data_IF_056399361937
#
_entry.id   IF_056399361937
#
_cell.length_a   1.000
_cell.length_b   1.000
_cell.length_c   1.000
_cell.angle_alpha   90.00
_cell.angle_beta   90.00
_cell.angle_gamma   90.00
#
_symmetry.space_group_name_H-M   'P 1'
#
loop_
_entity.id
_entity.type
_entity.pdbx_description
1 polymer ?
#
# COMPACT_ATOMS: atom_id res chain seq x y z
N UNK A 1 -19.99 5.27 14.37
CA UNK A 1 -18.79 5.12 15.75
C UNK A 1 -18.95 6.24 16.43
N UNK A 2 -19.15 6.42 17.42
CA UNK A 2 -19.09 7.58 18.53
C UNK A 2 -17.64 7.73 18.56
N UNK A 3 -17.21 9.28 18.20
CA UNK A 3 -15.88 9.41 18.55
C UNK A 3 -15.47 9.84 20.16
N UNK A 4 -16.42 10.18 20.78
CA UNK A 4 -16.81 10.76 21.68
C UNK A 4 -17.25 10.06 22.71
N UNK A 5 -17.04 10.30 24.35
CA UNK A 5 -17.87 9.42 25.36
C UNK A 5 -19.42 10.38 25.69
N UNK A 6 -19.41 11.31 25.24
CA UNK A 6 -20.83 12.15 25.21
C UNK A 6 -21.84 11.68 23.61
N UNK A 7 -20.98 11.73 22.10
CA UNK A 7 -21.89 10.59 21.14
C UNK A 7 -22.22 9.50 21.83
N UNK A 8 -21.36 8.64 22.67
CA UNK A 8 -21.67 7.03 23.18
C UNK A 8 -22.83 7.33 24.31
N UNK A 9 -22.61 8.33 25.15
CA UNK A 9 -23.59 8.77 26.21
C UNK A 9 -25.31 9.02 25.24
N UNK A 10 -25.47 9.69 24.37
CA UNK A 10 -26.58 9.80 23.35
C UNK A 10 -27.39 8.39 23.09
N UNK A 11 -26.96 7.45 23.15
CA UNK A 11 -27.09 6.26 22.56
C UNK A 11 -28.13 5.37 24.07
N UNK A 12 -27.80 5.63 25.48
CA UNK A 12 -28.69 5.79 26.31
C UNK A 12 -30.19 5.37 26.31
N UNK A 13 -30.75 6.42 25.81
CA UNK A 13 -32.16 6.21 25.47
C UNK A 13 -32.35 5.12 24.73
N UNK A 14 -31.25 4.91 23.76
CA UNK A 14 -31.74 3.58 23.10
C UNK A 14 -31.71 2.04 23.47
N UNK A 15 -30.82 2.21 24.18
CA UNK A 15 -30.46 0.94 25.27
C UNK A 15 -31.50 0.85 26.48
N UNK A 16 -31.96 1.84 26.88
CA UNK A 16 -32.82 1.87 27.62
C UNK A 16 -34.63 1.47 27.00
N UNK A 17 -34.87 1.80 25.78
CA UNK A 17 -36.07 1.50 24.90
C UNK A 17 -35.46 -0.21 24.93
N UNK A 18 -34.44 -0.54 24.78
CA UNK A 18 -34.76 -1.95 23.78
C UNK A 18 -34.14 -3.13 25.20
N UNK A 19 -33.74 -2.61 26.50
CA UNK A 19 -34.15 -3.56 27.42
C UNK A 19 -35.47 -3.55 28.32
N UNK A 20 -36.18 -2.29 27.65
CA UNK A 20 -37.67 -2.33 27.81
C UNK A 20 -39.23 -2.99 27.17
N UNK A 21 -38.60 -2.83 26.00
CA UNK A 21 -39.27 -2.87 24.63
C UNK A 21 -38.79 -3.50 23.34
N UNK A 22 -37.80 -4.75 23.44
CA UNK A 22 -36.83 -5.41 22.94
C UNK A 22 -37.78 -5.34 21.22
N UNK A 23 -39.15 -5.81 21.31
CA UNK A 23 -39.87 -5.76 19.74
C UNK A 23 -39.98 -4.54 19.44
N UNK A 24 -39.89 -3.94 19.96
CA UNK A 24 -40.20 -2.86 19.07
C UNK A 24 -39.17 -1.60 18.63
N UNK A 25 -37.97 -2.05 19.02
CA UNK A 25 -36.19 -2.28 18.08
C UNK A 25 -36.22 -2.50 16.70
N UNK A 26 -36.13 -1.22 15.68
CA UNK A 26 -36.10 -1.74 14.48
C UNK A 26 -34.93 -2.10 14.09
N UNK A 27 -34.19 -2.99 12.82
CA UNK A 27 -33.50 -3.17 12.68
C UNK A 27 -31.75 -1.66 12.51
N UNK A 28 -32.51 -1.07 12.03
CA UNK A 28 -31.65 0.47 11.84
C UNK A 28 -30.96 0.88 13.62
N UNK A 29 -32.24 0.62 14.36
CA UNK A 29 -31.98 0.75 15.91
C UNK A 29 -30.87 0.05 16.52
N UNK A 30 -30.88 -1.16 15.83
CA UNK A 30 -30.04 -2.38 16.45
C UNK A 30 -28.38 -2.06 16.04
N UNK A 31 -28.76 -1.55 14.38
CA UNK A 31 -27.41 -1.34 14.05
C UNK A 31 -26.48 -0.21 14.95
N UNK A 32 -27.34 0.78 14.94
CA UNK A 32 -27.27 1.91 15.86
C UNK A 32 -26.61 1.79 17.34
N UNK A 33 -27.16 1.07 18.08
CA UNK A 33 -26.88 0.23 19.15
C UNK A 33 -25.69 -0.60 19.51
N UNK A 34 -25.41 -1.28 18.07
CA UNK A 34 -24.10 -2.00 18.49
C UNK A 34 -23.24 -1.21 17.73
N UNK A 35 -23.39 -0.17 17.04
CA UNK A 35 -22.24 0.49 16.47
C UNK A 35 -22.45 0.25 14.90
N UNK A 36 -22.73 -1.15 14.60
CA UNK A 36 -22.65 -1.76 13.07
C UNK A 36 -22.74 -0.74 11.85
N UNK A 37 -22.44 -1.06 10.83
CA UNK A 37 -22.04 0.02 9.35
C UNK A 37 -24.03 -1.08 9.25
N UNK A 38 -24.45 -0.48 8.11
CA UNK A 38 -25.48 -0.46 7.31
C UNK A 38 -25.62 -2.43 7.08
N UNK A 39 -26.76 -3.05 6.77
CA UNK A 39 -26.26 -4.56 6.23
C UNK A 39 -25.90 -4.98 5.18
N UNK A 40 -25.92 -4.21 4.33
CA UNK A 40 -25.19 -4.84 2.96
C UNK A 40 -23.89 -4.02 3.20
N UNK A 41 -23.39 -3.12 3.69
CA UNK A 41 -21.55 -2.89 3.86
C UNK A 41 -21.31 -4.12 5.04
N UNK A 42 -21.83 -4.57 5.49
CA UNK A 42 -21.54 -5.67 6.63
C UNK A 42 -21.20 -7.50 5.53
N UNK A 43 -22.28 -7.36 4.98
CA UNK A 43 -22.38 -8.39 3.98
C UNK A 43 -20.92 -8.20 2.95
N UNK A 44 -21.17 -7.09 2.38
CA UNK A 44 -19.75 -6.50 1.61
C UNK A 44 -18.53 -6.20 1.99
N UNK A 45 -18.31 -6.36 3.54
CA UNK A 45 -16.72 -6.48 4.01
C UNK A 45 -16.69 -8.03 4.05
N UNK A 46 -17.54 -8.70 4.82
CA UNK A 46 -17.64 -10.34 4.85
C UNK A 46 -17.41 -10.89 3.88
N UNK A 47 -17.82 -10.27 2.49
CA UNK A 47 -17.52 -11.13 1.45
C UNK A 47 -16.30 -10.63 0.85
N UNK A 48 -15.89 -9.67 0.84
CA UNK A 48 -14.75 -8.96 0.41
C UNK A 48 -13.71 -9.43 1.06
N UNK A 49 -13.55 -9.35 1.93
CA UNK A 49 -12.52 -9.23 2.88
C UNK A 49 -12.32 -10.78 3.12
N UNK A 50 -13.27 -11.46 3.43
CA UNK A 50 -13.07 -12.87 3.97
C UNK A 50 -13.24 -13.71 2.89
N UNK A 51 -13.90 -13.69 2.07
CA UNK A 51 -14.39 -14.87 0.87
C UNK A 51 -15.68 -15.07 1.31
N UNK A 52 -16.16 -15.50 2.33
CA UNK A 52 -17.83 -15.43 3.07
C UNK A 52 -18.65 -15.05 3.09
N UNK A 53 -19.97 -15.26 3.11
CA UNK A 53 -20.78 -14.46 4.06
C UNK A 53 -21.20 -13.91 4.90
N UNK A 54 -21.97 -12.87 5.52
CA UNK A 54 -22.20 -12.69 6.98
C UNK A 54 -22.94 -13.59 7.83
N UNK A 55 -23.71 -14.58 7.08
CA UNK A 55 -24.12 -15.77 7.94
C UNK A 55 -23.45 -17.12 7.94
N UNK A 56 -22.54 -17.10 6.98
CA UNK A 56 -21.72 -18.24 7.33
C UNK A 56 -20.52 -18.21 8.28
N UNK A 57 -20.38 -16.86 8.22
CA UNK A 57 -19.37 -16.50 9.34
C UNK A 57 -20.09 -16.21 10.94
N UNK A 58 -21.16 -16.13 10.71
CA UNK A 58 -21.96 -15.67 12.23
C UNK A 58 -21.83 -17.49 12.46
N UNK A 59 -22.75 -18.48 11.67
CA UNK A 59 -22.43 -19.50 12.16
C UNK A 59 -21.29 -20.76 12.18
N UNK A 60 -20.31 -20.56 12.00
CA UNK A 60 -18.96 -20.64 11.98
C UNK A 60 -18.54 -20.16 13.37
N UNK A 61 -18.98 -18.82 13.77
CA UNK A 61 -18.61 -18.47 14.94
C UNK A 61 -19.25 -19.43 16.30
N UNK A 62 -20.99 -19.42 15.70
CA UNK A 62 -21.47 -20.53 16.66
C UNK A 62 -21.24 -21.64 16.46
N UNK A 63 -20.98 -22.82 15.65
CA UNK A 63 -20.97 -23.84 15.87
C UNK A 63 -19.43 -24.15 15.91
N UNK A 64 -18.27 -23.79 15.55
CA UNK A 64 -16.82 -23.87 15.47
C UNK A 64 -16.24 -22.84 15.63
N UNK A 65 -15.99 -22.20 16.43
CA UNK A 65 -15.23 -21.27 16.90
C UNK A 65 -13.83 -21.58 16.65
N UNK A 66 -13.26 -22.89 17.27
CA UNK A 66 -12.17 -22.43 17.42
C UNK A 66 -11.18 -22.88 15.97
N UNK A 67 -12.67 -22.71 14.56
CA UNK A 67 -11.92 -22.74 13.01
C UNK A 67 -11.95 -21.81 12.49
N UNK A 68 -12.20 -20.13 13.59
CA UNK A 68 -11.92 -19.01 13.20
C UNK A 68 -10.67 -18.52 13.03
N UNK A 69 -10.55 -18.27 12.02
CA UNK A 69 -9.31 -17.41 11.46
C UNK A 69 -8.68 -16.08 12.39
N UNK A 70 -7.64 -15.46 12.42
CA UNK A 70 -7.44 -14.09 12.95
C UNK A 70 -8.14 -12.68 12.09
N UNK A 71 -8.66 -12.97 10.57
CA UNK A 71 -9.29 -12.45 9.91
C UNK A 71 -10.84 -11.78 10.19
N UNK A 72 -11.44 -13.56 10.29
CA UNK A 72 -12.80 -14.17 10.60
C UNK A 72 -12.96 -13.13 12.16
N UNK A 73 -12.31 -13.42 13.09
CA UNK A 73 -12.36 -12.69 14.42
C UNK A 73 -12.30 -11.33 15.04
N UNK A 74 -11.66 -10.91 13.57
CA UNK A 74 -11.14 -9.60 13.69
C UNK A 74 -12.37 -8.75 12.86
N UNK A 75 -13.16 -9.15 12.44
CA UNK A 75 -14.39 -8.26 11.71
C UNK A 75 -15.14 -8.49 12.55
N UNK A 76 -15.58 -9.25 12.92
CA UNK A 76 -16.95 -9.54 14.65
C UNK A 76 -16.00 -8.73 15.58
N UNK A 77 -15.03 -8.67 16.09
CA UNK A 77 -15.11 -7.85 17.11
C UNK A 77 -15.02 -6.53 16.69
N UNK A 78 -14.47 -6.22 15.27
CA UNK A 78 -14.39 -4.86 15.36
C UNK A 78 -15.44 -4.43 14.33
N UNK A 79 -16.71 -4.72 14.92
CA UNK A 79 -18.21 -4.66 14.74
C UNK A 79 -18.52 -4.37 13.27
N UNK A 80 -18.26 -5.49 12.35
CA UNK A 80 -18.23 -5.25 10.66
C UNK A 80 -17.31 -4.68 10.14
N UNK A 81 -16.13 -3.82 10.86
CA UNK A 81 -15.80 -2.27 10.07
C UNK A 81 -14.57 -2.94 10.02
N UNK A 82 -13.92 -1.96 8.85
CA UNK A 82 -12.41 -2.32 8.28
C UNK A 82 -11.73 -0.81 8.73
N UNK A 83 -11.51 -1.63 9.99
CA UNK A 83 -10.61 -0.12 10.99
C UNK A 83 -8.87 -0.20 10.21
N UNK A 84 -8.16 0.54 10.46
CA UNK A 84 -6.66 1.17 9.68
C UNK A 84 -6.27 1.11 11.17
N UNK A 85 -4.97 0.51 11.34
CA UNK A 85 -4.20 -0.04 12.58
C UNK A 85 -3.81 0.98 13.27
N UNK A 86 -3.83 2.79 12.38
CA UNK A 86 -3.84 4.05 12.53
C UNK A 86 -5.36 4.53 13.70
N UNK A 87 -6.13 3.88 13.84
CA UNK A 87 -7.44 4.38 14.57
C UNK A 87 -7.45 3.61 16.19
N UNK A 88 -6.27 2.76 16.04
CA UNK A 88 -6.01 2.19 17.60
C UNK A 88 -5.74 3.43 18.52
N UNK A 89 -5.47 4.54 18.32
CA UNK A 89 -5.26 5.74 18.97
C UNK A 89 -6.83 6.25 19.57
N UNK A 90 -8.07 5.98 18.92
CA UNK A 90 -9.15 6.05 19.53
C UNK A 90 -9.67 5.18 20.17
N UNK A 91 -9.37 3.67 19.91
CA UNK A 91 -9.89 2.49 20.65
C UNK A 91 -8.81 2.48 22.09
N UNK A 92 -7.40 3.57 22.47
CA UNK A 92 -7.23 3.57 23.73
C UNK A 92 -7.90 4.61 24.37
N UNK A 93 -8.64 5.81 23.91
CA UNK A 93 -9.76 6.16 24.12
C UNK A 93 -10.95 5.81 24.55
N UNK A 94 -11.14 4.81 23.57
CA UNK A 94 -12.66 4.17 24.26
C UNK A 94 -12.29 2.54 24.82
N UNK A 95 -11.44 2.48 25.49
CA UNK A 95 -10.90 1.34 26.52
C UNK A 95 -10.85 2.49 28.22
N UNK A 96 -10.46 3.70 27.96
CA UNK A 96 -11.20 4.31 29.41
C UNK A 96 -12.20 4.41 29.41
N UNK A 97 -13.33 4.35 28.58
CA UNK A 97 -14.70 4.64 28.62
C UNK A 97 -15.63 4.34 29.85
N UNK A 98 -15.02 2.90 29.35
CA UNK A 98 -15.65 1.91 30.68
C UNK A 98 -15.28 2.06 31.83
N UNK A 99 -14.06 2.33 32.38
CA UNK A 99 -13.92 2.66 34.12
C UNK A 99 -14.67 4.23 34.10
N UNK A 100 -14.61 5.19 33.47
CA UNK A 100 -15.44 6.40 33.32
C UNK A 100 -17.01 6.73 33.19
N UNK A 101 -17.60 5.68 32.57
CA UNK A 101 -18.80 5.21 32.98
C UNK A 101 -19.56 3.71 32.85
N UNK A 102 -18.92 2.81 33.82
CA UNK A 102 -19.52 1.60 33.84
C UNK A 102 -20.36 1.04 33.71
N UNK A 103 -21.32 1.95 34.20
CA UNK A 103 -23.06 2.03 34.15
C UNK A 103 -23.49 1.79 32.86
N UNK A 104 -22.86 2.76 31.85
CA UNK A 104 -23.33 2.87 30.53
C UNK A 104 -22.87 1.55 30.15
N UNK A 105 -21.71 0.88 30.60
CA UNK A 105 -21.02 -0.53 29.45
C UNK A 105 -22.03 -1.49 30.28
N UNK A 106 -22.45 -1.52 31.37
CA UNK A 106 -23.28 -2.48 31.83
C UNK A 106 -24.90 -2.70 31.12
N UNK A 107 -25.25 -1.43 31.01
CA UNK A 107 -26.18 -1.12 30.42
C UNK A 107 -26.39 -1.34 28.81
N UNK A 108 -25.52 -1.19 28.11
CA UNK A 108 -25.35 -1.21 26.80
C UNK A 108 -25.08 -3.03 27.05
N UNK A 109 -24.59 -3.68 27.69
CA UNK A 109 -24.27 -5.27 27.46
C UNK A 109 -25.74 -5.51 27.67
N UNK A 110 -26.86 -5.64 28.79
CA UNK A 110 -27.75 -5.77 28.64
C UNK A 110 -28.84 -5.55 28.16
N UNK A 111 -28.71 -4.25 27.03
CA UNK A 111 -29.48 -3.98 26.02
C UNK A 111 -28.91 -4.73 24.43
N UNK A 112 -27.30 -5.12 24.16
CA UNK A 112 -27.08 -6.13 23.62
C UNK A 112 -27.68 -7.79 23.97
N UNK A 113 -27.86 -8.44 24.79
CA UNK A 113 -28.26 -9.72 25.42
C UNK A 113 -29.88 -9.44 25.09
N UNK A 114 -30.56 -8.43 25.08
CA UNK A 114 -31.94 -7.98 24.65
C UNK A 114 -32.56 -8.12 22.96
N UNK A 115 -31.47 -7.77 22.49
CA UNK A 115 -31.79 -7.13 21.01
C UNK A 115 -31.00 -8.41 19.88
N UNK A 116 -30.43 -9.00 20.29
CA UNK A 116 -29.26 -9.83 19.38
C UNK A 116 -30.08 -10.99 19.16
N UNK A 117 -30.15 -11.95 18.29
CA UNK A 117 -30.92 -13.54 17.79
C UNK A 117 -29.39 -13.69 19.40
N UNK A 118 -29.94 -15.47 19.57
CA UNK A 118 -29.03 -16.24 20.10
C UNK A 118 -27.95 -16.78 19.23
N UNK A 119 -28.02 -16.98 17.79
CA UNK A 119 -26.33 -17.06 17.33
C UNK A 119 -25.99 -16.04 17.28
N UNK A 120 -26.56 -14.25 17.06
CA UNK A 120 -25.61 -13.68 16.66
C UNK A 120 -24.97 -13.18 18.37
N UNK A 121 -25.63 -13.27 19.29
CA UNK A 121 -24.75 -13.24 20.67
C UNK A 121 -23.50 -14.18 20.94
N UNK A 122 -23.98 -15.69 20.76
CA UNK A 122 -23.60 -16.53 20.98
C UNK A 122 -21.80 -16.36 19.78
N UNK A 123 -21.86 -15.98 18.42
CA UNK A 123 -21.33 -15.46 17.89
C UNK A 123 -20.08 -14.66 18.01
N UNK A 124 -20.70 -13.33 18.77
CA UNK A 124 -20.03 -12.50 19.51
C UNK A 124 -19.23 -12.95 20.65
N UNK A 125 -19.87 -13.22 21.60
CA UNK A 125 -18.92 -14.12 22.84
C UNK A 125 -18.40 -15.05 22.44
N UNK A 126 -18.02 -15.63 21.65
CA UNK A 126 -16.96 -17.05 21.41
C UNK A 126 -15.68 -16.25 20.80
N UNK A 127 -16.26 -15.46 19.48
CA UNK A 127 -15.13 -14.52 19.29
C UNK A 127 -14.14 -13.45 20.28
N UNK A 128 -15.33 -13.21 21.13
CA UNK A 128 -14.29 -12.20 22.42
C UNK A 128 -13.80 -13.29 23.29
N UNK A 129 -13.82 -14.15 23.53
CA UNK A 129 -13.31 -15.41 24.25
C UNK A 129 -11.95 -15.75 23.30
N UNK A 130 -11.78 -16.64 22.47
CA UNK A 130 -10.87 -16.76 21.64
C UNK A 130 -10.50 -15.98 20.71
N UNK A 131 -10.56 -14.73 20.65
CA UNK A 131 -9.99 -13.54 19.90
C UNK A 131 -8.30 -13.27 19.90
N UNK A 132 -7.71 -12.59 20.91
CA UNK A 132 -6.83 -12.75 21.23
C UNK A 132 -5.70 -14.15 21.53
N UNK A 133 -6.20 -15.27 21.34
CA UNK A 133 -5.26 -16.42 21.00
C UNK A 133 -4.96 -16.70 19.76
N UNK A 134 -5.70 -16.28 19.20
CA UNK A 134 -6.08 -16.19 17.12
C UNK A 134 -5.29 -15.05 16.69
N UNK A 135 -4.75 -13.55 17.67
CA UNK A 135 -4.65 -12.81 17.12
C UNK A 135 -2.95 -12.81 17.66
N UNK A 136 -2.79 -13.49 18.29
CA UNK A 136 -0.59 -14.51 18.84
C UNK A 136 -0.87 -14.84 18.25
N UNK A 137 -1.17 -16.31 17.92
CA UNK A 137 -0.78 -17.63 17.05
C UNK A 137 -0.93 -16.56 15.64
N UNK A 138 -1.69 -16.18 15.18
CA UNK A 138 -1.31 -15.16 13.58
C UNK A 138 0.18 -14.07 13.45
N UNK A 139 -0.09 -13.63 15.13
CA UNK A 139 1.62 -12.46 14.80
C UNK A 139 2.53 -13.72 14.90
N UNK A 140 2.52 -14.70 16.10
CA UNK A 140 4.06 -15.22 16.00
C UNK A 140 4.02 -16.41 14.76
N UNK A 141 3.18 -16.85 13.95
CA UNK A 141 3.07 -17.34 12.39
C UNK A 141 3.81 -16.46 11.52
N UNK A 142 3.05 -14.95 11.62
CA UNK A 142 3.69 -14.16 10.64
C UNK A 142 5.07 -13.21 11.51
N UNK A 143 5.75 -13.54 12.36
CA UNK A 143 7.04 -13.30 12.97
C UNK A 143 8.01 -13.94 12.32
N UNK A 144 7.39 -15.63 13.05
CA UNK A 144 8.42 -16.59 12.09
C UNK A 144 8.47 -16.86 10.55
N UNK A 145 7.45 -15.99 9.63
CA UNK A 145 7.94 -15.94 8.54
C UNK A 145 8.50 -14.49 8.05
N UNK A 146 8.26 -13.67 9.49
CA UNK A 146 9.96 -12.32 9.06
C UNK A 146 11.09 -13.37 9.32
N UNK A 147 10.88 -13.68 10.39
CA UNK A 147 11.99 -14.46 10.53
C UNK A 147 12.81 -15.28 9.50
N UNK A 148 11.78 -15.75 8.90
CA UNK A 148 12.30 -16.56 7.40
C UNK A 148 12.81 -15.66 6.46
N UNK A 149 12.27 -14.07 6.46
CA UNK A 149 12.90 -13.37 5.52
C UNK A 149 14.77 -12.91 6.01
N UNK A 150 15.17 -12.82 5.09
CA UNK A 150 16.34 -12.43 5.88
C UNK A 150 16.35 -11.12 6.47
N UNK A 151 17.59 -11.04 7.79
CA UNK A 151 17.72 -10.36 8.86
C UNK A 151 17.74 -9.03 7.98
N UNK A 152 17.50 -8.27 8.54
CA UNK A 152 17.49 -6.47 8.20
C UNK A 152 18.94 -5.83 7.83
N UNK A 153 20.01 -6.53 8.16
CA UNK A 153 21.10 -6.32 7.90
C UNK A 153 21.56 -7.39 6.71
N UNK A 154 21.11 -8.12 6.28
CA UNK A 154 21.12 -8.56 4.72
C UNK A 154 20.87 -8.42 3.82
N UNK A 155 21.57 -8.28 2.47
CA UNK A 155 21.04 -7.44 1.44
C UNK A 155 19.16 -7.74 0.94
N UNK A 156 18.41 -7.33 0.32
CA UNK A 156 17.44 -7.55 -0.22
C UNK A 156 17.52 -7.95 -1.33
N UNK A 157 16.77 -8.63 -1.62
CA UNK A 157 16.56 -10.05 -2.55
C UNK A 157 17.34 -9.28 -3.99
N UNK A 158 16.77 -8.12 -4.32
CA UNK A 158 17.45 -7.80 -5.90
C UNK A 158 18.75 -7.18 -5.71
N UNK A 159 19.42 -6.46 -4.48
CA UNK A 159 20.87 -6.57 -4.40
C UNK A 159 21.76 -7.43 -4.82
N UNK A 160 21.29 -8.35 -3.31
CA UNK A 160 21.84 -10.32 -3.57
C UNK A 160 21.49 -11.03 -5.20
N UNK A 161 20.60 -10.59 -6.08
CA UNK A 161 20.66 -11.04 -7.30
C UNK A 161 21.72 -10.18 -8.13
N UNK A 162 22.33 -9.03 -7.35
CA UNK A 162 23.44 -8.64 -8.06
C UNK A 162 24.85 -8.59 -7.41
N UNK A 163 24.65 -9.27 -6.51
CA UNK A 163 26.01 -9.46 -5.64
C UNK A 163 26.45 -10.78 -5.91
N UNK A 164 25.68 -11.84 -6.09
CA UNK A 164 25.79 -13.44 -6.57
C UNK A 164 25.92 -13.49 -7.70
N UNK A 165 25.91 -12.31 -9.27
CA UNK A 165 26.09 -12.27 -10.32
C UNK A 165 27.47 -12.61 -10.30
N UNK A 166 27.74 -13.85 -11.16
CA UNK A 166 29.17 -14.17 -11.68
C UNK A 166 29.70 -13.23 -12.80
N UNK A 167 30.73 -12.48 -12.88
CA UNK A 167 30.85 -11.63 -13.96
C UNK A 167 30.85 -10.30 -13.78
N UNK A 168 30.03 -10.07 -14.61
CA UNK A 168 29.58 -8.10 -14.85
C UNK A 168 27.89 -8.38 -14.00
N UNK A 169 28.66 -7.38 -12.61
CA UNK A 169 27.65 -6.53 -11.60
C UNK A 169 26.55 -5.50 -12.36
N UNK A 170 26.85 -5.07 -13.47
CA UNK A 170 26.30 -3.73 -13.93
C UNK A 170 24.96 -4.08 -13.61
N UNK A 171 24.38 -3.14 -13.33
CA UNK A 171 22.95 -2.37 -12.63
C UNK A 171 22.41 -1.31 -13.43
N UNK A 172 21.19 -1.18 -13.95
CA UNK A 172 21.05 0.39 -14.25
C UNK A 172 19.80 -0.03 -15.03
N UNK A 173 19.14 1.24 -15.60
CA UNK A 173 18.06 1.75 -16.69
C UNK A 173 19.18 2.14 -17.84
N UNK A 174 18.17 2.30 -18.77
CA UNK A 174 18.13 3.12 -20.56
C UNK A 174 16.77 4.26 -19.97
N UNK A 175 17.77 5.37 -20.64
CA UNK A 175 17.02 6.85 -20.50
C UNK A 175 17.51 7.27 -21.82
N UNK A 176 16.76 7.68 -22.94
CA UNK A 176 16.24 8.13 -24.26
C UNK A 176 16.09 9.79 -23.94
N UNK A 177 17.12 10.59 -24.46
CA UNK A 177 16.44 11.79 -24.72
C UNK A 177 16.45 12.74 -26.02
N UNK A 178 16.48 13.47 -26.66
CA UNK A 178 15.86 13.88 -27.94
C UNK A 178 18.16 14.86 -27.88
N UNK A 179 18.23 14.30 -29.27
CA UNK A 179 19.87 14.67 -29.30
C UNK A 179 20.29 16.27 -29.43
N UNK A 180 19.16 16.73 -30.18
CA UNK A 180 19.51 18.66 -30.12
C UNK A 180 18.75 19.45 -28.36
N UNK A 181 18.44 18.20 -27.26
CA UNK A 181 18.06 18.88 -25.88
C UNK A 181 18.81 19.82 -25.79
N UNK A 182 18.03 21.07 -25.19
CA UNK A 182 19.23 22.33 -24.77
C UNK A 182 19.41 22.16 -23.32
N UNK A 183 20.40 22.11 -22.99
CA UNK A 183 21.02 22.48 -21.37
C UNK A 183 21.41 20.67 -20.76
N UNK A 184 21.63 20.33 -21.47
CA UNK A 184 21.77 19.04 -21.75
C UNK A 184 23.25 18.66 -20.62
N UNK A 185 24.40 19.34 -20.38
CA UNK A 185 25.61 19.00 -19.70
C UNK A 185 25.11 19.60 -18.42
N UNK A 186 24.01 20.48 -18.73
CA UNK A 186 24.28 20.93 -16.93
C UNK A 186 22.81 20.00 -16.60
N UNK A 187 22.39 19.10 -17.05
CA UNK A 187 21.64 18.16 -16.61
C UNK A 187 21.92 17.03 -16.40
N UNK A 188 23.22 16.69 -17.09
CA UNK A 188 23.82 15.94 -16.64
C UNK A 188 25.34 15.74 -15.56
N UNK A 189 25.58 17.07 -15.16
CA UNK A 189 25.90 17.61 -13.88
C UNK A 189 25.19 16.75 -12.57
N UNK A 190 23.57 17.32 -12.77
CA UNK A 190 22.82 17.23 -11.83
C UNK A 190 22.52 15.51 -11.70
N UNK A 191 22.10 14.72 -12.82
CA UNK A 191 21.94 13.45 -13.37
C UNK A 191 23.30 12.85 -12.71
N UNK A 192 24.34 13.33 -12.73
CA UNK A 192 25.63 12.07 -12.29
C UNK A 192 25.81 12.20 -10.84
N UNK A 193 25.13 13.10 -9.83
CA UNK A 193 25.48 13.85 -8.48
C UNK A 193 24.33 12.47 -8.45
N UNK A 194 22.86 12.36 -8.96
CA UNK A 194 22.10 11.34 -8.26
C UNK A 194 22.77 10.26 -8.94
N UNK A 195 23.38 9.52 -9.75
CA UNK A 195 24.04 8.80 -9.79
C UNK A 195 25.08 8.39 -8.91
N UNK A 196 26.13 9.13 -8.24
CA UNK A 196 26.53 9.09 -6.93
C UNK A 196 26.37 9.30 -5.94
N UNK A 197 24.79 9.61 -5.89
CA UNK A 197 24.14 9.21 -4.26
C UNK A 197 23.72 7.94 -3.69
N UNK A 198 24.25 7.46 -2.25
CA UNK A 198 24.13 6.00 -1.82
C UNK A 198 23.08 6.19 -1.37
N UNK A 199 23.35 4.63 -1.13
CA UNK A 199 21.64 4.14 -0.89
C UNK A 199 21.70 3.57 0.35
N UNK A 200 21.04 3.50 1.73
CA UNK A 200 21.52 3.01 2.76
C UNK A 200 20.64 1.65 3.21
N UNK A 201 20.65 1.08 1.86
CA UNK A 201 20.40 -0.71 2.09
C UNK A 201 21.91 -1.00 2.01
N UNK A 202 21.69 -2.67 3.38
CA UNK A 202 22.61 -3.80 3.20
C UNK A 202 23.35 -4.11 1.81
N UNK A 203 24.21 -4.14 1.66
CA UNK A 203 24.94 -4.82 0.16
C UNK A 203 25.03 -3.54 -0.34
N UNK A 204 24.57 -2.98 -0.77
CA UNK A 204 25.04 -1.51 -1.84
C UNK A 204 25.95 -0.74 -1.74
N UNK A 205 27.40 -0.79 -0.97
CA UNK A 205 28.25 -0.56 -1.29
C UNK A 205 28.74 -1.84 -2.13
N UNK A 206 29.03 -3.21 -2.51
CA UNK A 206 29.35 -4.17 -2.99
C UNK A 206 28.31 -4.14 -4.55
N UNK A 207 27.96 -3.01 -4.70
CA UNK A 207 27.09 -3.24 -5.94
C UNK A 207 27.09 -1.20 -6.74
N UNK A 208 27.42 -0.54 -6.07
CA UNK A 208 27.34 1.04 -5.68
C UNK A 208 28.20 1.40 -7.59
N UNK A 209 29.99 1.01 -7.69
CA UNK A 209 30.76 1.05 -8.59
C UNK A 209 29.76 0.05 -9.71
N UNK A 210 28.87 -0.55 -9.92
CA UNK A 210 27.98 -1.40 -10.28
C UNK A 210 27.04 -0.43 -11.40
N UNK A 211 26.61 0.14 -10.62
CA UNK A 211 25.22 1.38 -10.97
C UNK A 211 25.55 1.78 -12.13
N UNK A 212 24.70 2.19 -13.33
CA UNK A 212 25.14 2.99 -14.45
C UNK A 212 23.54 3.26 -15.05
N UNK A 213 23.69 4.74 -15.78
CA UNK A 213 22.83 5.00 -16.77
C UNK A 213 22.98 4.64 -18.19
N UNK A 214 22.50 4.52 -19.34
CA UNK A 214 22.32 3.94 -20.55
C UNK A 214 21.92 5.10 -21.25
N UNK A 215 22.48 6.41 -21.47
CA UNK A 215 21.98 6.96 -22.53
C UNK A 215 21.72 6.80 -24.01
N UNK A 216 20.91 6.85 -24.36
CA UNK A 216 20.54 6.88 -25.93
C UNK A 216 19.86 7.77 -26.58
N UNK A 217 20.50 8.52 -27.27
CA UNK A 217 20.08 10.11 -28.19
C UNK A 217 19.28 9.00 -29.77
N UNK A 218 17.89 10.11 -29.71
CA UNK A 218 17.11 10.11 -30.61
C UNK A 218 16.91 11.10 -31.61
N UNK A 219 16.49 11.29 -32.77
CA UNK A 219 16.13 12.58 -33.53
C UNK A 219 14.97 12.43 -33.59
N UNK A 220 14.38 11.82 -33.86
CA UNK A 220 12.70 12.00 -33.53
C UNK A 220 11.90 13.04 -32.70
N UNK A 221 10.75 13.54 -33.03
CA UNK A 221 10.03 14.64 -31.97
C UNK A 221 9.94 13.71 -30.83
N UNK A 222 9.95 14.16 -29.45
CA UNK A 222 9.15 13.58 -27.97
C UNK A 222 7.49 12.67 -28.65
N UNK A 223 6.88 13.59 -29.32
CA UNK A 223 5.62 12.96 -29.38
C UNK A 223 5.62 11.24 -30.40
N UNK A 224 6.27 11.22 -30.98
CA UNK A 224 6.56 9.76 -31.23
C UNK A 224 6.89 8.41 -30.59
N UNK A 225 6.24 8.43 -29.82
CA UNK A 225 6.46 7.68 -28.57
C UNK A 225 6.74 5.89 -28.69
N UNK A 226 5.94 5.78 -30.12
CA UNK A 226 5.79 4.58 -30.36
C UNK A 226 6.97 4.02 -31.13
N UNK A 227 7.76 4.99 -31.28
CA UNK A 227 8.95 4.58 -31.74
C UNK A 227 9.99 4.29 -30.63
N UNK A 228 10.03 5.22 -29.88
CA UNK A 228 10.91 4.83 -28.90
C UNK A 228 10.57 3.25 -28.21
N UNK A 229 9.84 3.10 -27.95
CA UNK A 229 8.94 2.06 -27.31
C UNK A 229 9.53 0.64 -28.42
N UNK A 230 9.49 0.88 -29.74
CA UNK A 230 9.77 -0.22 -30.77
C UNK A 230 11.35 -0.34 -30.94
N UNK A 231 12.07 1.00 -30.79
CA UNK A 231 13.91 0.89 -30.65
C UNK A 231 14.06 -0.36 -29.20
N UNK A 232 13.64 0.43 -28.37
CA UNK A 232 13.86 0.13 -26.93
C UNK A 232 13.48 -1.91 -27.07
N UNK A 233 12.33 -2.23 -27.49
CA UNK A 233 11.63 -3.65 -27.72
C UNK A 233 13.03 -4.16 -28.98
N UNK A 234 13.17 -3.42 -30.14
CA UNK A 234 14.06 -3.78 -30.84
C UNK A 234 15.62 -4.07 -29.99
N UNK A 235 16.36 -3.37 -29.76
CA UNK A 235 17.47 -3.57 -28.49
C UNK A 235 17.21 -4.58 -27.48
N UNK A 236 16.44 -4.59 -26.74
CA UNK A 236 15.98 -6.11 -25.80
C UNK A 236 15.81 -7.19 -26.68
N UNK A 237 15.20 -7.33 -27.84
CA UNK A 237 15.53 -8.57 -28.54
C UNK A 237 16.40 -9.45 -28.89
N UNK A 238 17.19 -7.96 -29.12
CA UNK A 238 18.62 -8.53 -29.91
C UNK A 238 20.15 -8.40 -29.07
N UNK A 239 19.57 -7.99 -27.79
CA UNK A 239 20.89 -7.91 -26.59
C UNK A 239 20.99 -6.78 -26.93
N UNK A 240 21.11 -6.00 -27.58
CA UNK A 240 21.97 -4.60 -27.77
C UNK A 240 21.71 -3.44 -26.63
N UNK A 241 21.34 -3.71 -25.49
CA UNK A 241 21.34 -2.94 -24.14
C UNK A 241 22.37 -3.59 -23.35
N UNK A 242 23.13 -2.59 -22.44
CA UNK A 242 24.00 -3.25 -21.53
C UNK A 242 23.24 -4.52 -20.50
N UNK A 243 24.69 -5.06 -20.25
CA UNK A 243 23.92 -6.13 -19.33
C UNK A 243 23.40 -5.60 -18.35
N UNK A 244 22.76 -6.08 -17.42
CA UNK A 244 21.75 -5.45 -16.06
C UNK A 244 21.11 -4.38 -16.58
N UNK A 245 20.59 -3.64 -17.64
CA UNK A 245 19.63 -2.76 -18.22
C UNK A 245 18.06 -3.52 -17.32
N UNK A 246 17.41 -2.79 -16.65
CA UNK A 246 16.24 -3.25 -16.51
C UNK A 246 15.17 -3.44 -17.90
N UNK A 247 15.21 -4.69 -18.00
CA UNK A 247 14.51 -4.68 -19.75
C UNK A 247 12.69 -4.65 -19.70
N UNK A 248 12.26 -4.18 -18.96
CA UNK A 248 10.57 -3.71 -18.44
C UNK A 248 10.54 -2.42 -18.45
N UNK A 249 11.17 -1.43 -18.66
CA UNK A 249 10.86 -0.07 -18.28
C UNK A 249 12.20 0.82 -19.43
N UNK A 250 11.95 1.60 -19.46
CA UNK A 250 12.63 3.13 -20.16
C UNK A 250 11.86 4.14 -19.72
N UNK A 251 12.98 4.93 -19.44
CA UNK A 251 13.21 6.85 -19.25
C UNK A 251 13.08 7.40 -20.60
N UNK A 252 12.02 8.38 -20.63
CA UNK A 252 12.40 9.47 -21.41
C UNK A 252 12.69 10.68 -20.16
N UNK A 253 13.53 11.36 -20.92
CA UNK A 253 13.59 12.76 -20.91
C UNK A 253 12.90 13.88 -21.68
N UNK A 254 12.23 14.43 -21.21
CA UNK A 254 11.49 15.52 -22.05
C UNK A 254 12.73 16.57 -21.76
N UNK A 255 12.25 17.80 -22.39
CA UNK A 255 13.06 19.10 -21.68
C UNK A 255 11.94 19.52 -20.35
N UNK A 256 10.58 19.27 -19.95
CA UNK A 256 10.04 19.62 -19.35
C UNK A 256 10.23 18.66 -18.40
N UNK A 257 10.91 17.42 -17.82
CA UNK A 257 11.54 16.66 -17.02
C UNK A 257 12.62 17.39 -16.94
N UNK A 258 13.24 17.67 -17.92
CA UNK A 258 14.61 18.00 -17.65
C UNK A 258 15.12 19.34 -16.93
N UNK A 259 13.82 20.09 -17.23
CA UNK A 259 13.65 21.48 -16.82
C UNK A 259 13.38 21.36 -14.95
N UNK A 260 12.14 20.59 -14.78
CA UNK A 260 11.92 20.01 -13.74
C UNK A 260 12.97 19.50 -12.73
N UNK A 261 14.43 19.12 -12.96
CA UNK A 261 15.39 18.54 -11.81
C UNK A 261 16.40 19.83 -11.79
N UNK A 262 16.82 19.24 -10.62
CA UNK A 262 17.32 20.36 -9.61
C UNK A 262 17.75 19.91 -8.10
N UNK A 263 18.64 20.98 -7.43
CA UNK A 263 19.18 20.79 -6.09
C UNK A 263 18.44 21.73 -4.78
N UNK A 264 18.28 21.08 -3.57
CA UNK A 264 17.52 22.22 -2.64
C UNK A 264 18.60 23.02 -2.42
N UNK A 265 19.42 23.35 -3.29
CA UNK A 265 20.74 24.51 -2.67
C UNK A 265 22.19 23.68 -2.52
N UNK A 266 22.78 24.58 -2.54
CA UNK A 266 24.30 24.49 -2.87
C UNK A 266 24.97 23.32 -2.17
N UNK A 267 24.23 23.13 -1.11
CA UNK A 267 24.65 22.18 0.17
C UNK A 267 23.78 21.02 0.37
N UNK A 268 23.14 20.21 -0.30
CA UNK A 268 21.54 19.50 -0.09
C UNK A 268 22.10 18.93 -1.22
N UNK A 269 22.50 17.38 -0.70
CA UNK A 269 22.36 16.08 -0.80
C UNK A 269 20.89 15.76 -1.42
N UNK A 270 20.00 16.65 -2.08
CA UNK A 270 18.83 16.18 -2.17
C UNK A 270 18.65 17.15 -3.16
N UNK A 271 18.04 16.10 -4.44
CA UNK A 271 17.78 16.39 -5.81
C UNK A 271 16.07 16.34 -5.70
N UNK A 272 15.63 17.17 -6.73
CA UNK A 272 14.42 17.35 -7.23
C UNK A 272 14.20 17.14 -8.58
N UNK A 273 12.69 16.83 -9.49
CA UNK A 273 12.72 16.71 -10.07
C UNK A 273 11.95 15.24 -10.43
N UNK A 274 11.71 14.95 -11.59
CA UNK A 274 11.06 13.72 -12.14
C UNK A 274 11.66 13.74 -13.61
N UNK A 275 11.50 11.48 -13.96
CA UNK A 275 11.73 11.67 -14.93
C UNK A 275 10.06 10.89 -15.64
N UNK A 276 10.12 10.47 -16.90
CA UNK A 276 8.84 9.36 -17.18
C UNK A 276 9.64 8.50 -17.57
N UNK A 277 9.19 7.36 -16.45
CA UNK A 277 9.31 5.90 -16.93
C UNK A 277 7.66 5.52 -17.80
N UNK A 278 8.38 4.81 -18.35
CA UNK A 278 7.13 4.18 -19.64
C UNK A 278 7.57 2.78 -19.81
N UNK A 279 6.39 2.24 -19.89
CA UNK A 279 6.31 0.63 -20.17
C UNK A 279 6.54 0.62 -21.75
N UNK A 280 7.73 -0.26 -22.24
CA UNK A 280 7.93 -0.48 -23.65
C UNK A 280 6.77 -1.68 -23.96
N UNK A 281 5.95 -2.44 -23.75
CA UNK A 281 5.03 -3.42 -24.04
C UNK A 281 3.60 -2.09 -24.01
N UNK A 282 3.04 -1.74 -23.24
CA UNK A 282 2.49 -0.97 -23.81
C UNK A 282 1.54 -0.22 -24.40
N UNK A 283 -0.05 -0.58 -25.07
CA UNK A 283 -0.50 0.08 -26.25
C UNK A 283 -0.91 1.98 -26.18
N UNK A 284 -0.08 3.05 -26.71
CA UNK A 284 -0.31 3.71 -26.75
C UNK A 284 -1.45 4.56 -27.32
N UNK A 285 -2.71 4.02 -27.93
CA UNK A 285 -3.65 4.07 -28.46
C UNK A 285 -4.90 4.25 -26.65
N UNK A 286 -4.50 3.50 -26.21
CA UNK A 286 -5.38 3.23 -25.07
C UNK A 286 -5.09 3.97 -24.06
N UNK A 287 -5.99 4.07 -23.30
CA UNK A 287 -6.04 4.69 -21.40
C UNK A 287 -7.12 2.91 -21.07
N UNK A 288 -7.09 2.72 -20.02
CA UNK A 288 -7.42 1.33 -19.78
C UNK A 288 -8.17 1.95 -19.07
N UNK A 289 -9.03 0.94 -18.25
CA UNK A 289 -9.94 1.41 -17.58
C UNK A 289 -9.96 1.87 -16.32
N UNK A 290 -8.70 2.25 -15.76
CA UNK A 290 -8.42 2.83 -14.28
C UNK A 290 -8.32 4.20 -14.90
N UNK A 291 -7.51 4.94 -15.99
CA UNK A 291 -6.95 5.48 -16.53
C UNK A 291 -5.65 6.00 -16.48
N UNK A 292 -4.58 4.40 -16.56
CA UNK A 292 -3.04 4.76 -16.89
C UNK A 292 -2.95 4.66 -18.62
N UNK A 293 -1.81 5.22 -18.96
CA UNK A 293 -1.79 5.85 -20.22
C UNK A 293 0.17 4.85 -20.65
N UNK A 294 -0.10 4.05 -19.80
CA UNK A 294 1.68 2.79 -19.80
C UNK A 294 2.61 4.07 -19.35
N UNK A 295 2.75 5.15 -18.82
CA UNK A 295 3.39 5.94 -18.44
C UNK A 295 3.27 6.43 -17.08
N UNK A 296 4.86 6.83 -15.98
CA UNK A 296 4.32 7.34 -14.92
C UNK A 296 5.48 8.48 -14.59
N UNK A 297 4.92 9.77 -13.74
CA UNK A 297 6.32 10.43 -13.38
C UNK A 297 6.95 9.57 -12.44
N UNK A 298 8.13 9.13 -12.31
CA UNK A 298 9.03 9.12 -11.22
C UNK A 298 10.61 10.08 -10.88
N UNK A 299 10.22 10.32 -9.67
CA UNK A 299 10.92 11.54 -8.46
C UNK A 299 12.26 10.62 -8.74
N UNK A 300 13.71 11.47 -9.65
CA UNK A 300 14.71 11.35 -10.14
C UNK A 300 15.43 10.82 -8.61
N UNK A 301 15.25 10.85 -7.18
CA UNK A 301 16.08 10.04 -6.26
C UNK A 301 15.26 8.53 -6.12
N UNK A 302 14.45 8.11 -6.42
CA UNK A 302 13.95 6.62 -6.06
C UNK A 302 14.14 5.71 -7.82
N UNK A 303 14.75 6.23 -8.18
CA UNK A 303 14.64 5.89 -9.78
C UNK A 303 15.94 4.46 -9.43
N UNK A 304 16.88 4.38 -8.69
CA UNK A 304 18.20 3.31 -8.65
C UNK A 304 17.77 2.96 -7.17
N UNK A 305 17.08 3.55 -6.18
CA UNK A 305 16.22 3.06 -5.26
C UNK A 305 14.97 1.70 -5.29
N UNK A 306 14.07 2.61 -4.58
CA UNK A 306 12.94 1.93 -4.66
C UNK A 306 12.12 1.38 -6.28
N UNK A 307 11.94 2.33 -7.18
CA UNK A 307 11.68 1.85 -8.45
C UNK A 307 12.26 0.91 -9.08
N UNK A 308 14.03 0.93 -8.64
CA UNK A 308 14.52 -0.07 -9.55
C UNK A 308 14.29 -1.61 -8.89
N UNK A 309 13.91 -1.50 -7.39
CA UNK A 309 13.70 -2.59 -6.71
C UNK A 309 12.32 -3.28 -6.68
N UNK A 310 11.58 -2.72 -7.41
CA UNK A 310 10.05 -2.99 -7.54
C UNK A 310 10.21 -3.29 -8.95
N UNK A 311 10.49 -3.14 -10.18
CA UNK A 311 10.39 -3.17 -11.56
C UNK A 311 11.44 -4.03 -11.52
N UNK A 312 12.39 -4.75 -10.59
CA UNK A 312 13.79 -5.63 -10.77
C UNK A 312 13.11 -6.91 -9.93
N UNK A 313 11.84 -7.31 -9.43
CA UNK A 313 11.52 -8.01 -8.33
C UNK A 313 9.95 -8.23 -9.28
N UNK A 314 9.37 -7.94 -10.37
CA UNK A 314 8.80 -7.54 -11.25
C UNK A 314 7.44 -7.02 -11.47
N UNK A 315 7.52 -6.38 -10.43
CA UNK A 315 6.31 -5.33 -10.82
C UNK A 315 5.94 -4.33 -12.03
N UNK A 316 4.97 -4.32 -12.80
CA UNK A 316 4.52 -3.56 -13.57
C UNK A 316 4.18 -2.03 -13.46
N UNK A 317 4.60 -1.45 -14.47
CA UNK A 317 4.53 0.23 -14.41
C UNK A 317 3.19 0.29 -14.24
N UNK A 318 2.19 -0.52 -13.85
CA UNK A 318 0.51 -0.01 -13.62
C UNK A 318 0.36 -0.48 -12.09
N UNK A 319 1.16 -1.38 -11.52
CA UNK A 319 1.26 -1.86 -10.48
C UNK A 319 1.49 -0.57 -9.46
N UNK A 320 2.75 0.24 -9.95
CA UNK A 320 3.54 1.01 -9.66
C UNK A 320 2.52 2.64 -9.25
N UNK A 321 1.58 2.42 -10.65
CA UNK A 321 0.88 3.63 -10.32
C UNK A 321 -0.41 3.67 -10.01
N UNK A 322 -1.04 2.40 -9.48
CA UNK A 322 -2.36 2.18 -8.98
C UNK A 322 -1.97 2.47 -7.25
N UNK A 323 -0.70 2.08 -6.86
CA UNK A 323 -0.09 2.24 -6.14
C UNK A 323 0.28 3.72 -5.38
N UNK A 324 0.78 4.92 -6.47
CA UNK A 324 0.38 6.25 -6.34
C UNK A 324 -1.00 6.63 -6.57
N UNK A 325 -1.97 5.84 -7.31
CA UNK A 325 -3.05 6.49 -6.88
C UNK A 325 -3.57 6.26 -5.53
N UNK A 326 -3.39 5.52 -5.59
CA UNK A 326 -3.79 4.81 -4.14
C UNK A 326 -3.42 5.82 -2.54
N UNK A 327 -2.24 5.85 -2.60
CA UNK A 327 -1.28 7.21 -1.63
C UNK A 327 -2.07 8.52 -2.20
N UNK A 328 -2.39 8.55 -3.24
CA UNK A 328 -2.85 10.22 -3.47
C UNK A 328 -4.33 10.44 -3.24
N UNK A 329 -4.94 9.17 -3.28
CA UNK A 329 -6.51 9.28 -3.22
C UNK A 329 -6.92 9.04 -1.72
N UNK A 330 -5.85 8.56 -1.10
CA UNK A 330 -6.12 8.38 0.72
C UNK A 330 -5.47 10.21 1.06
N UNK A 331 -5.31 11.03 0.69
CA UNK A 331 -4.55 11.52 1.24
C UNK A 331 -3.65 11.68 2.48
N UNK A 332 -2.53 10.65 1.94
CA UNK A 332 -1.66 10.08 2.88
C UNK A 332 -0.67 11.34 3.41
N UNK A 333 0.00 12.31 2.39
CA UNK A 333 0.50 13.23 2.95
C UNK A 333 -0.09 14.85 2.33
N UNK A 334 -1.03 15.46 3.18
CA UNK A 334 -1.53 16.93 2.46
C UNK A 334 -0.17 17.91 2.44
N UNK A 335 -0.41 18.38 1.36
CA UNK A 335 0.61 19.64 0.97
C UNK A 335 1.79 19.77 0.21
N UNK A 336 2.09 17.80 -0.01
CA UNK A 336 3.40 17.40 -0.75
C UNK A 336 2.55 17.16 -2.23
N UNK A 337 3.26 18.07 -3.29
CA UNK A 337 3.20 17.05 -4.69
C UNK A 337 3.80 16.11 -4.43
N UNK A 338 3.39 14.77 -4.15
CA UNK A 338 4.07 13.26 -4.56
C UNK A 338 4.20 13.13 -5.92
N UNK A 339 5.35 13.54 -6.64
CA UNK A 339 5.63 12.74 -7.12
C UNK A 339 6.60 11.41 -6.42
N UNK A 340 7.14 11.43 -5.69
CA UNK A 340 8.09 10.67 -4.59
C UNK A 340 7.07 9.32 -3.70
N UNK A 341 8.06 8.59 -3.80
CA UNK A 341 7.30 6.99 -3.48
C UNK A 341 8.18 6.89 -2.09
N UNK A 342 8.12 7.67 -1.35
CA UNK A 342 8.66 6.97 -0.08
C UNK A 342 7.30 6.42 0.66
N UNK A 343 6.06 6.63 0.43
CA UNK A 343 5.63 5.11 1.19
C UNK A 343 4.98 4.65 -0.11
N UNK A 344 4.70 3.49 0.25
CA UNK A 344 4.14 2.42 -0.81
C UNK A 344 2.86 1.26 -0.24
N UNK A 345 2.05 0.88 -0.55
CA UNK A 345 1.07 -0.26 -0.18
C UNK A 345 1.45 -1.80 -1.42
N UNK A 346 2.38 -1.44 -1.87
CA UNK A 346 2.95 -3.25 -2.60
C UNK A 346 3.54 -3.78 -1.72
N UNK A 347 3.86 -3.74 -0.50
CA UNK A 347 4.63 -4.47 0.26
C UNK A 347 3.82 -3.86 1.65
N UNK A 348 3.11 -3.44 2.02
CA UNK A 348 2.03 -3.16 3.12
C UNK A 348 1.27 -4.37 3.51
N UNK A 349 0.76 -4.64 4.20
CA UNK A 349 -0.18 -5.88 5.06
C UNK A 349 -1.66 -5.11 4.27
N UNK A 350 -2.36 -5.76 3.61
CA UNK A 350 -3.52 -6.15 3.96
C UNK A 350 -4.39 -6.47 4.45
N UNK A 351 -5.41 -5.49 5.15
CA UNK A 351 -6.66 -5.88 5.91
C UNK A 351 -6.62 -7.62 6.37
N UNK A 352 -6.27 -7.56 7.57
CA UNK A 352 -5.85 -7.18 8.99
C UNK A 352 -4.44 -6.42 8.85
N UNK A 353 -4.25 -6.36 9.92
CA UNK A 353 -2.61 -5.96 10.15
C UNK A 353 -2.49 -4.55 9.57
N UNK A 354 -3.33 -4.26 9.00
CA UNK A 354 -3.33 -2.47 8.10
C UNK A 354 -3.99 -1.68 9.13
#
# INVERSE_FOLDING_TARGET
MSKTLEEFAQLEPLWDKAIQSPSEISLEEKHRMMEWPPLEEMQTNANKFLGISLEDLLQKAVSHAESLTYPECRLVRDQFRIKKMSAMGDEWNRSQWSRKRPDLFAKRKQAQEAILTADELQAVQAVDEIFYRKQSEEFEAREAERQKKPPQNMPQEWVKKIIDREGDKSWGCVFYHQKSIAGWDEFMEIFNAVLEMPHFIPGYEEIHDHKFAQFLPFETEESKLTLLQQDFRNRRERDDLKPGVLKNVLFLITDEARLSCGTAGECSEIFWGYLLAIDPDWPLSEVDEDGYEGRLKIHINFIFYRFYEFMSMGFSLKDLWLDFQYVKSNNLYPGVDMNSWGLTHLDKPKWPFN
#
